data_IF_365692381122
#
_entry.id   IF_365692381122
#
_cell.length_a   1.000
_cell.length_b   1.000
_cell.length_c   1.000
_cell.angle_alpha   90.00
_cell.angle_beta   90.00
_cell.angle_gamma   90.00
#
_symmetry.space_group_name_H-M   'P 1'
#
loop_
_entity.id
_entity.type
_entity.pdbx_description
1 polymer ?
#
# COMPACT_ATOMS: atom_id res chain seq x y z
N UNK A 1 -12.43 12.93 -6.55
CA UNK A 1 -11.11 12.61 -6.44
C UNK A 1 -10.31 12.21 -5.43
N UNK A 2 -10.01 14.00 -5.54
CA UNK A 2 -8.97 14.39 -4.29
C UNK A 2 -9.02 13.93 -3.27
N UNK A 3 -10.58 13.99 -2.63
CA UNK A 3 -11.08 13.61 -0.97
C UNK A 3 -10.61 12.15 -1.08
N UNK A 4 -10.84 11.56 -1.99
CA UNK A 4 -10.38 9.73 -2.15
C UNK A 4 -9.27 9.84 -1.68
N UNK A 5 -8.03 10.39 -2.35
CA UNK A 5 -7.26 10.25 -2.98
C UNK A 5 -5.95 10.80 -1.51
N UNK A 6 -6.10 12.23 -0.97
CA UNK A 6 -5.12 13.32 -0.39
C UNK A 6 -4.82 12.51 0.92
N UNK A 7 -5.88 12.05 1.50
CA UNK A 7 -6.04 11.72 2.84
C UNK A 7 -4.99 10.16 2.78
N UNK A 8 -4.86 9.19 2.08
CA UNK A 8 -4.63 8.04 2.09
C UNK A 8 -2.97 8.31 1.91
N UNK A 9 -2.36 9.23 1.07
CA UNK A 9 -1.03 9.66 0.69
C UNK A 9 -0.02 9.29 1.81
N UNK A 10 -0.09 9.65 2.76
CA UNK A 10 0.38 9.94 4.03
C UNK A 10 0.04 9.35 5.42
N UNK A 11 0.05 8.30 4.85
CA UNK A 11 -0.67 7.54 6.33
C UNK A 11 0.60 7.61 7.35
N UNK A 12 -0.02 7.38 8.65
CA UNK A 12 1.43 7.63 10.01
C UNK A 12 2.19 6.21 9.76
N UNK A 13 0.98 5.26 9.48
CA UNK A 13 2.02 3.70 9.70
C UNK A 13 3.14 3.43 8.46
N UNK A 14 2.85 3.92 7.46
CA UNK A 14 3.57 4.21 6.06
C UNK A 14 5.35 4.68 6.68
N UNK A 15 5.25 5.82 6.82
CA UNK A 15 6.03 6.79 7.89
C UNK A 15 6.30 6.08 8.90
N UNK A 16 6.40 5.27 9.79
CA UNK A 16 6.59 4.57 10.66
C UNK A 16 7.60 3.51 10.41
N UNK A 17 7.12 2.74 9.32
CA UNK A 17 7.45 1.64 8.72
C UNK A 17 8.66 1.89 8.03
N UNK A 18 8.60 2.71 7.27
CA UNK A 18 9.93 3.59 5.92
C UNK A 18 10.75 4.37 7.11
N UNK A 19 10.35 4.73 8.45
CA UNK A 19 11.52 4.98 9.30
C UNK A 19 12.37 3.94 9.75
N UNK A 20 11.83 3.57 10.69
CA UNK A 20 12.12 2.10 10.78
C UNK A 20 13.24 1.12 9.91
N UNK A 21 12.96 1.00 8.62
CA UNK A 21 13.75 0.61 7.88
C UNK A 21 14.86 1.22 7.60
N UNK A 22 14.72 2.88 7.58
CA UNK A 22 16.12 3.58 7.02
C UNK A 22 16.69 3.64 8.31
N UNK A 23 16.59 3.59 9.82
CA UNK A 23 16.84 3.47 10.79
C UNK A 23 17.93 2.52 10.53
N UNK A 24 17.91 1.61 9.72
CA UNK A 24 18.18 0.19 10.03
C UNK A 24 19.96 0.37 8.97
N UNK A 25 19.74 0.81 8.08
CA UNK A 25 20.79 1.48 7.15
C UNK A 25 21.93 1.83 7.57
N UNK A 26 22.91 1.15 7.37
CA UNK A 26 24.69 1.75 8.43
C UNK A 26 24.72 2.78 7.28
N UNK A 27 25.07 3.90 8.62
CA UNK A 27 25.46 5.36 8.35
C UNK A 27 26.56 5.80 7.29
N UNK A 28 27.46 4.29 7.29
CA UNK A 28 28.76 4.17 6.57
C UNK A 28 28.44 4.50 5.02
N UNK A 29 27.40 4.24 4.59
CA UNK A 29 26.88 3.73 3.29
C UNK A 29 26.79 5.40 3.01
N UNK A 30 26.30 6.67 3.77
CA UNK A 30 26.00 7.67 3.40
C UNK A 30 27.24 8.52 3.89
N UNK A 31 28.65 8.52 4.65
CA UNK A 31 29.84 8.64 4.49
C UNK A 31 30.26 8.81 3.39
N UNK A 32 30.62 7.09 3.28
CA UNK A 32 31.02 6.96 1.90
C UNK A 32 30.73 7.72 -0.06
N UNK A 33 29.26 7.51 0.21
CA UNK A 33 28.69 8.61 -0.54
C UNK A 33 29.17 10.26 -0.41
N UNK A 34 29.30 10.67 0.57
CA UNK A 34 30.04 11.86 0.61
C UNK A 34 31.40 12.29 0.28
N UNK A 35 32.42 11.32 1.11
CA UNK A 35 33.24 11.20 0.44
C UNK A 35 33.73 10.92 -1.00
N UNK A 36 32.34 10.40 -1.67
CA UNK A 36 32.42 10.17 -3.19
C UNK A 36 32.43 11.85 -3.69
N UNK A 37 31.96 12.72 -3.47
CA UNK A 37 31.48 13.33 -3.65
C UNK A 37 29.58 13.90 -4.14
N UNK A 38 28.77 12.71 -3.54
CA UNK A 38 27.74 12.92 -4.12
C UNK A 38 26.67 13.94 -2.98
N UNK A 39 25.98 14.41 -3.90
CA UNK A 39 25.05 15.47 -2.86
C UNK A 39 23.91 14.77 -2.45
N UNK A 40 23.35 15.09 -1.55
CA UNK A 40 22.06 14.65 -0.58
C UNK A 40 20.98 14.05 -1.71
N UNK A 41 20.86 14.37 -2.68
CA UNK A 41 19.56 13.87 -3.49
C UNK A 41 20.23 12.75 -4.32
N UNK A 42 21.36 12.93 -4.48
CA UNK A 42 22.04 11.85 -5.45
C UNK A 42 21.98 10.48 -4.53
N UNK A 43 22.64 10.91 -3.54
CA UNK A 43 22.53 9.97 -2.08
C UNK A 43 21.44 8.91 -1.91
N UNK A 44 20.44 9.97 -1.77
CA UNK A 44 19.33 9.68 -1.49
C UNK A 44 18.28 8.66 -2.63
N UNK A 45 18.25 9.42 -3.73
CA UNK A 45 17.81 8.09 -5.12
C UNK A 45 18.64 6.96 -5.60
N UNK A 46 19.57 7.39 -5.74
CA UNK A 46 20.68 6.67 -6.33
C UNK A 46 21.04 5.38 -5.08
N UNK A 47 21.16 5.39 -3.91
CA UNK A 47 21.66 4.86 -2.91
C UNK A 47 20.87 4.36 -1.77
N UNK A 48 20.09 5.14 -1.09
CA UNK A 48 18.99 4.98 0.09
C UNK A 48 17.62 4.56 -0.60
N UNK A 49 17.10 5.19 -2.21
CA UNK A 49 16.07 4.77 -2.70
C UNK A 49 15.88 2.83 -3.32
N UNK A 50 17.15 2.68 -3.59
CA UNK A 50 17.19 0.97 -4.34
C UNK A 50 17.54 0.24 -2.82
N UNK A 51 18.40 0.50 -2.13
CA UNK A 51 18.24 -0.34 -0.74
C UNK A 51 16.81 -0.18 0.05
N UNK A 52 15.90 0.24 -0.40
CA UNK A 52 14.98 0.53 0.72
C UNK A 52 13.77 0.30 -0.63
N UNK A 53 13.78 -0.53 -1.29
CA UNK A 53 12.88 -1.16 -2.40
C UNK A 53 11.99 -2.07 -1.24
N UNK A 54 12.67 -2.84 -0.68
CA UNK A 54 11.84 -4.12 -0.55
C UNK A 54 11.05 -4.10 0.87
N UNK A 55 11.20 -2.91 1.52
CA UNK A 55 10.36 -2.04 2.22
C UNK A 55 9.77 -1.06 1.75
N UNK A 56 9.82 -0.80 0.97
CA UNK A 56 8.91 0.19 -0.38
C UNK A 56 7.88 -0.87 -0.96
N UNK A 57 8.26 -2.30 -1.18
CA UNK A 57 7.09 -3.25 -1.80
C UNK A 57 6.08 -3.67 -0.84
N UNK A 58 6.74 -3.83 0.63
CA UNK A 58 5.91 -4.19 2.16
C UNK A 58 4.82 -2.78 2.24
N UNK A 59 5.73 -1.64 2.17
CA UNK A 59 4.39 -0.35 2.90
C UNK A 59 3.29 -0.53 1.41
N UNK A 60 3.60 -0.77 -0.26
CA UNK A 60 2.81 -0.30 -0.84
C UNK A 60 1.68 -1.23 -0.98
N UNK A 61 1.97 -2.90 -0.74
CA UNK A 61 1.50 -3.79 0.05
C UNK A 61 0.33 -3.57 0.80
N UNK A 62 0.64 -3.29 1.96
CA UNK A 62 0.01 -3.05 3.15
C UNK A 62 -1.38 -1.84 3.00
N UNK A 63 -0.51 -0.44 1.82
CA UNK A 63 -1.26 0.52 1.47
C UNK A 63 -2.37 0.44 0.52
N UNK A 64 -2.11 -0.75 -0.86
CA UNK A 64 -3.23 -1.26 -1.59
C UNK A 64 -3.83 -2.37 -0.60
N UNK A 65 -3.85 -2.84 0.18
CA UNK A 65 -4.87 -3.70 0.96
C UNK A 65 -5.70 -2.84 1.63
N UNK A 66 -5.50 -1.67 2.75
CA UNK A 66 -5.74 -0.91 3.23
C UNK A 66 -6.61 -0.42 2.26
N UNK A 67 -6.52 0.42 1.69
CA UNK A 67 -7.01 1.56 0.64
C UNK A 67 -8.08 0.46 -0.72
N UNK A 68 -7.67 -0.21 -0.90
CA UNK A 68 -8.95 -1.57 -1.30
C UNK A 68 -9.75 -1.89 -1.03
N UNK A 69 -9.48 -2.65 0.63
CA UNK A 69 -10.81 -2.40 1.48
C UNK A 69 -11.14 -1.71 2.30
N UNK A 70 -11.24 -0.08 2.18
CA UNK A 70 -11.42 0.67 2.43
C UNK A 70 -13.17 1.23 2.03
N UNK A 71 -14.15 1.34 3.08
CA UNK A 71 -15.01 1.08 3.10
C UNK A 71 -15.61 2.55 3.63
N UNK A 72 -15.70 2.85 4.56
CA UNK A 72 -15.99 3.84 5.30
C UNK A 72 -15.91 5.47 4.81
N UNK A 73 -14.78 5.39 4.80
CA UNK A 73 -14.04 6.62 3.99
C UNK A 73 -14.82 7.18 2.50
N UNK A 74 -14.53 5.98 1.70
CA UNK A 74 -15.71 6.55 0.77
C UNK A 74 -16.97 6.63 0.37
N UNK A 75 -17.35 6.00 1.12
CA UNK A 75 -19.07 6.22 1.97
C UNK A 75 -19.28 7.17 2.15
N UNK A 76 -18.65 7.68 3.12
CA UNK A 76 -18.73 9.24 3.37
C UNK A 76 -18.39 10.36 2.51
N UNK A 77 -17.14 10.81 1.67
CA UNK A 77 -16.76 11.46 0.80
C UNK A 77 -17.33 11.01 -0.49
N UNK A 78 -18.03 10.63 -1.23
CA UNK A 78 -18.72 10.26 -2.32
C UNK A 78 -19.79 10.55 -2.25
N UNK A 79 -20.51 11.73 -3.05
CA UNK A 79 -21.59 12.15 -2.61
C UNK A 79 -22.82 11.49 -4.51
N UNK A 80 -21.55 10.92 -5.04
CA UNK A 80 -22.44 10.28 -6.42
C UNK A 80 -22.32 8.91 -7.04
N UNK A 81 -22.94 8.17 -7.46
CA UNK A 81 -22.40 6.81 -8.12
C UNK A 81 -21.49 6.03 -8.52
N UNK A 82 -20.89 7.52 -9.36
CA UNK A 82 -19.80 6.97 -10.67
C UNK A 82 -18.81 6.97 -9.82
N UNK A 83 -18.66 7.75 -8.50
CA UNK A 83 -17.67 7.85 -7.38
C UNK A 83 -17.29 6.94 -6.36
N UNK A 84 -18.72 5.43 -6.39
CA UNK A 84 -18.35 4.76 -5.04
C UNK A 84 -17.10 4.21 -5.42
N UNK A 85 -16.50 3.49 -4.68
CA UNK A 85 -15.52 2.21 -4.29
C UNK A 85 -16.52 1.25 -4.85
N UNK A 86 -15.74 -0.05 -5.40
CA UNK A 86 -16.43 -1.36 -5.29
C UNK A 86 -16.71 -2.10 -3.88
N UNK A 87 -16.31 -1.50 -2.75
CA UNK A 87 -16.65 -1.90 -1.80
C UNK A 87 -17.49 -0.94 -1.14
N UNK A 88 -17.60 0.03 -1.46
CA UNK A 88 -18.69 1.09 -0.82
C UNK A 88 -19.75 0.57 -1.44
N UNK A 89 -19.96 0.39 -2.88
CA UNK A 89 -20.83 -0.12 -3.89
C UNK A 89 -21.66 -1.49 -3.50
N UNK A 90 -21.23 -2.42 -3.05
CA UNK A 90 -21.11 -3.54 -2.52
C UNK A 90 -22.31 -3.76 -1.63
N UNK A 91 -21.80 -2.47 -0.64
CA UNK A 91 -22.36 -2.55 0.73
C UNK A 91 -23.87 -1.99 0.69
N UNK A 92 -24.35 -0.59 -0.38
CA UNK A 92 -25.30 -0.47 -1.07
C UNK A 92 -26.07 -0.97 -1.18
N UNK A 93 -25.79 -1.93 -2.01
CA UNK A 93 -26.13 -2.68 -3.33
C UNK A 93 -27.02 -3.75 -2.38
N UNK A 94 -26.71 -3.98 -1.07
CA UNK A 94 -26.69 -5.53 -0.07
C UNK A 94 -27.97 -4.05 0.97
N UNK A 95 -28.29 -3.25 0.33
CA UNK A 95 -29.34 -2.73 1.38
C UNK A 95 -30.59 -2.35 0.18
N UNK A 96 -29.97 -1.32 -0.64
CA UNK A 96 -31.02 -1.45 -2.08
C UNK A 96 -32.11 -2.97 -2.84
N UNK A 97 -31.26 -3.88 -2.59
CA UNK A 97 -31.64 -5.04 -3.04
C UNK A 97 -31.49 -6.10 -2.34
N UNK A 98 -32.66 -6.52 -1.24
CA UNK A 98 -31.96 -7.38 -0.33
C UNK A 98 -32.38 -8.84 -0.55
N UNK A 99 -31.88 -10.14 -0.49
CA UNK A 99 -31.97 -11.32 -0.64
C UNK A 99 -31.31 -11.94 -1.88
N UNK A 100 -30.80 -11.20 -2.74
CA UNK A 100 -30.27 -11.13 -3.91
C UNK A 100 -28.71 -11.44 -3.85
N UNK A 101 -28.83 -12.63 -3.69
CA UNK A 101 -27.22 -12.98 -2.98
C UNK A 101 -26.48 -13.45 -4.46
N UNK A 102 -26.98 -13.85 -5.55
CA UNK A 102 -26.30 -13.94 -6.70
C UNK A 102 -25.82 -12.78 -7.34
N UNK A 103 -26.26 -11.53 -7.15
CA UNK A 103 -25.51 -10.39 -7.49
C UNK A 103 -24.30 -10.07 -6.91
N UNK A 104 -25.00 -9.88 -5.14
CA UNK A 104 -23.44 -9.64 -3.61
C UNK A 104 -22.03 -10.86 -3.86
N UNK A 105 -22.79 -12.08 -4.58
CA UNK A 105 -21.34 -13.20 -4.47
C UNK A 105 -20.65 -12.79 -5.67
N UNK A 106 -21.11 -12.34 -6.57
CA UNK A 106 -20.52 -12.31 -8.25
C UNK A 106 -19.95 -10.54 -7.86
N UNK A 107 -20.18 -9.61 -7.13
CA UNK A 107 -19.53 -8.45 -6.51
C UNK A 107 -18.69 -8.97 -5.74
N UNK A 108 -18.37 -9.64 -5.04
CA UNK A 108 -17.60 -10.07 -3.76
C UNK A 108 -16.36 -10.53 -4.54
N UNK A 109 -16.44 -11.26 -5.67
CA UNK A 109 -15.56 -12.22 -6.59
C UNK A 109 -14.97 -11.35 -7.33
N UNK A 110 -15.30 -10.43 -7.82
CA UNK A 110 -14.72 -8.97 -8.74
C UNK A 110 -13.71 -8.53 -7.50
N UNK A 111 -14.04 -8.49 -6.11
CA UNK A 111 -13.72 -7.64 -5.35
C UNK A 111 -12.23 -8.33 -4.43
N UNK A 112 -12.33 -9.77 -4.72
CA UNK A 112 -11.29 -10.55 -4.67
C UNK A 112 -10.45 -10.40 -5.62
N UNK A 113 -10.76 -10.46 -6.53
CA UNK A 113 -9.59 -10.76 -7.75
C UNK A 113 -8.29 -9.95 -7.73
N UNK A 114 -8.60 -8.37 -7.31
CA UNK A 114 -7.29 -7.53 -7.51
C UNK A 114 -6.43 -8.20 -6.45
N UNK A 115 -6.74 -8.48 -5.07
CA UNK A 115 -6.14 -8.74 -3.79
C UNK A 115 -5.27 -9.91 -4.13
N UNK A 116 -6.18 -10.81 -4.97
CA UNK A 116 -5.46 -12.23 -5.46
C UNK A 116 -3.98 -12.05 -6.33
N UNK A 117 -4.47 -11.26 -7.60
CA UNK A 117 -3.07 -10.75 -8.06
C UNK A 117 -2.10 -10.16 -7.71
N UNK A 118 -2.06 -9.16 -6.98
CA UNK A 118 -1.14 -8.40 -5.88
C UNK A 118 -0.69 -9.44 -5.23
N UNK A 119 -1.36 -10.48 -4.14
CA UNK A 119 -0.86 -11.15 -3.84
C UNK A 119 0.16 -12.61 -4.45
N UNK A 120 -0.11 -12.63 -5.83
CA UNK A 120 0.96 -13.86 -6.47
C UNK A 120 2.10 -13.11 -6.71
N UNK A 121 1.54 -11.66 -7.41
CA UNK A 121 2.62 -10.34 -7.63
C UNK A 121 3.94 -10.26 -6.78
N UNK A 122 3.30 -10.57 -5.51
CA UNK A 122 4.28 -9.91 -4.28
C UNK A 122 4.54 -11.13 -3.54
N UNK A 123 4.09 -12.08 -3.49
CA UNK A 123 4.69 -13.32 -2.84
C UNK A 123 6.03 -13.68 -2.65
N UNK A 124 6.77 -13.37 -3.68
CA UNK A 124 8.31 -13.61 -3.65
C UNK A 124 8.88 -12.33 -2.95
N UNK A 125 8.25 -11.28 -2.49
CA UNK A 125 8.90 -9.69 -1.86
C UNK A 125 8.62 -10.42 0.03
N UNK A 126 7.22 -10.89 -0.02
CA UNK A 126 7.12 -11.20 1.42
C UNK A 126 8.30 -12.74 1.89
N UNK A 127 8.58 -13.20 1.53
CA UNK A 127 9.14 -14.54 1.60
C UNK A 127 10.75 -13.64 2.01
N UNK A 128 11.36 -12.74 0.84
CA UNK A 128 12.32 -12.33 1.04
C UNK A 128 12.24 -11.13 2.55
N UNK A 129 11.48 -10.21 2.99
CA UNK A 129 11.27 -9.65 3.91
C UNK A 129 11.06 -10.42 4.96
N UNK A 130 10.77 -11.50 5.12
CA UNK A 130 10.35 -12.06 6.38
C UNK A 130 11.95 -12.84 7.17
N UNK A 131 12.69 -13.39 5.86
CA UNK A 131 14.22 -13.75 6.30
C UNK A 131 15.25 -12.46 6.49
N UNK A 132 14.87 -11.40 6.25
CA UNK A 132 15.68 -10.30 6.55
C UNK A 132 15.53 -10.00 8.13
N UNK A 133 14.48 -10.27 8.61
CA UNK A 133 13.90 -9.75 10.05
C UNK A 133 14.83 -10.53 10.94
N UNK A 134 14.58 -12.01 10.64
CA UNK A 134 15.01 -13.35 11.04
C UNK A 134 17.06 -13.58 11.43
N UNK A 135 17.69 -12.65 10.36
CA UNK A 135 18.96 -12.76 10.65
C UNK A 135 19.36 -11.48 11.46
N UNK A 136 18.75 -11.21 12.54
CA UNK A 136 19.90 -10.57 14.04
C UNK A 136 20.26 -11.98 14.87
#
# INVERSE_FOLDING_TARGET
>A
YWGLILPGVAAPFGVFLMRQFMVSIPTEIIEAAKIDGASEWRTFYKIIVPISLPAMAVLGIFTFVAEWNDFLWPLIVTNTQQMKTLQAGLALLQEEVPMQYAFLMSGATYAALPMILIFFAFSKYFLKGVTVGAIK
#
